data_IF_571475187203
#
_entry.id   IF_571475187203
#
_cell.length_a   1.000
_cell.length_b   1.000
_cell.length_c   1.000
_cell.angle_alpha   90.00
_cell.angle_beta   90.00
_cell.angle_gamma   90.00
#
_symmetry.space_group_name_H-M   'P 1'
#
loop_
_entity.id
_entity.type
_entity.pdbx_description
1 polymer ?
#
# COMPACT_ATOMS: atom_id res chain seq x y z
N UNK A 1 9.37 9.03 -10.67
CA UNK A 1 8.43 8.40 -9.68
C UNK A 1 7.79 8.91 -8.53
N UNK A 2 8.19 10.07 -8.16
CA UNK A 2 8.05 10.89 -6.68
C UNK A 2 6.53 11.62 -7.65
N UNK A 3 6.42 11.70 -8.21
CA UNK A 3 5.26 12.66 -8.81
C UNK A 3 4.17 11.83 -9.64
N UNK A 4 4.45 10.65 -9.95
CA UNK A 4 3.84 9.05 -10.11
C UNK A 4 2.87 8.87 -8.88
N UNK A 5 3.85 8.72 -7.89
CA UNK A 5 3.25 8.74 -6.40
C UNK A 5 2.02 9.42 -6.19
N UNK A 6 1.81 10.60 -6.43
CA UNK A 6 1.49 11.59 -6.32
C UNK A 6 -0.57 11.18 -7.46
N UNK A 7 0.22 11.30 -8.56
CA UNK A 7 -1.09 10.64 -8.85
C UNK A 7 -1.73 9.64 -9.11
N UNK A 8 -0.77 8.09 -8.88
CA UNK A 8 -1.46 7.41 -8.43
C UNK A 8 -2.41 7.22 -7.22
N UNK A 9 -1.80 7.98 -6.27
CA UNK A 9 -2.57 8.69 -4.74
C UNK A 9 -4.14 9.05 -5.13
N UNK A 10 -4.12 10.21 -6.52
CA UNK A 10 -5.18 10.63 -6.60
C UNK A 10 -5.92 9.64 -7.37
N UNK A 11 -5.84 8.73 -8.28
CA UNK A 11 -6.41 7.32 -9.12
C UNK A 11 -7.07 6.91 -7.73
N UNK A 12 -6.31 6.51 -6.94
CA UNK A 12 -6.55 5.66 -5.55
C UNK A 12 -7.68 6.25 -4.66
N UNK A 13 -8.28 8.01 -4.99
CA UNK A 13 -9.08 8.55 -4.05
C UNK A 13 -10.36 8.20 -5.05
N UNK A 14 -9.94 9.04 -6.33
CA UNK A 14 -10.82 8.67 -7.15
C UNK A 14 -11.83 7.36 -7.65
N UNK A 15 -11.40 6.38 -7.37
CA UNK A 15 -11.15 4.56 -7.16
C UNK A 15 -12.20 4.40 -6.12
N UNK A 16 -12.27 4.77 -4.84
CA UNK A 16 -12.06 5.15 -3.68
C UNK A 16 -13.66 5.84 -3.57
N UNK A 17 -13.84 6.80 -3.96
CA UNK A 17 -14.75 7.72 -4.13
C UNK A 17 -16.35 7.23 -5.17
N UNK A 18 -15.59 6.79 -6.20
CA UNK A 18 -16.55 5.76 -7.04
C UNK A 18 -17.07 4.22 -6.02
N UNK A 19 -16.24 3.89 -5.80
CA UNK A 19 -16.48 2.84 -5.08
C UNK A 19 -17.43 3.18 -3.79
N UNK A 20 -17.44 3.94 -2.66
CA UNK A 20 -18.09 4.29 -2.08
C UNK A 20 -19.11 5.21 -2.08
N UNK A 21 -19.73 5.71 -2.95
CA UNK A 21 -21.09 6.37 -3.59
C UNK A 21 -21.85 5.37 -4.41
N UNK A 22 -21.52 4.52 -4.58
CA UNK A 22 -22.77 3.39 -5.39
C UNK A 22 -22.44 1.90 -4.88
N UNK A 23 -21.49 1.35 -4.02
CA UNK A 23 -21.62 0.51 -3.19
C UNK A 23 -20.79 0.15 -1.65
N UNK A 24 -21.68 0.20 -0.63
CA UNK A 24 -21.06 -0.25 0.58
C UNK A 24 -20.57 -1.25 0.99
N UNK A 25 -19.33 -1.95 0.95
CA UNK A 25 -18.60 -2.93 1.53
C UNK A 25 -18.60 -3.41 2.87
N UNK A 26 -17.89 -2.43 3.56
CA UNK A 26 -17.73 -2.33 4.76
C UNK A 26 -18.90 -2.88 6.04
N UNK A 27 -19.52 -3.73 6.14
CA UNK A 27 -20.60 -3.61 6.98
C UNK A 27 -20.14 -4.51 8.25
N UNK A 28 -20.44 -3.53 8.84
CA UNK A 28 -20.39 -3.29 10.48
C UNK A 28 -18.61 -2.89 10.89
N UNK A 29 -18.23 -2.08 10.34
CA UNK A 29 -16.41 -1.71 10.19
C UNK A 29 -15.66 -2.83 10.14
N UNK A 30 -15.70 -3.93 9.20
CA UNK A 30 -15.20 -4.88 9.27
C UNK A 30 -13.72 -4.20 8.41
N UNK A 31 -13.63 -3.05 7.56
CA UNK A 31 -12.60 -2.71 6.68
C UNK A 31 -13.12 -3.17 5.37
N UNK A 32 -12.09 -2.78 4.22
CA UNK A 32 -11.89 -3.95 3.21
C UNK A 32 -10.75 -4.57 2.92
N UNK A 33 -10.85 -6.04 2.48
CA UNK A 33 -9.86 -6.92 2.73
C UNK A 33 -8.54 -6.00 1.77
N UNK A 34 -7.63 -7.22 2.58
CA UNK A 34 -6.17 -6.55 2.17
C UNK A 34 -5.98 -6.59 0.56
N UNK A 35 -6.05 -7.94 0.28
CA UNK A 35 -6.47 -8.07 -0.83
C UNK A 35 -7.20 -7.16 -1.50
N UNK A 36 -8.18 -7.17 -1.32
CA UNK A 36 -9.31 -5.20 -1.87
C UNK A 36 -8.21 -4.24 -1.85
N UNK A 37 -7.46 -3.91 -0.82
CA UNK A 37 -6.60 -2.66 -0.65
C UNK A 37 -5.61 -2.50 -1.84
N UNK A 38 -4.62 -3.95 -1.97
CA UNK A 38 -4.04 -4.41 -3.12
C UNK A 38 -4.09 -4.29 -4.39
N UNK A 39 -5.50 -4.84 -4.88
CA UNK A 39 -5.98 -4.50 -5.88
C UNK A 39 -6.34 -3.01 -6.62
N UNK A 40 -6.99 -2.13 -5.77
CA UNK A 40 -7.06 -0.84 -6.03
C UNK A 40 -6.40 -0.10 -6.07
N UNK A 41 -5.45 0.13 -5.00
CA UNK A 41 -3.74 0.51 -5.64
C UNK A 41 -3.08 0.25 -6.76
N UNK A 42 -3.24 -1.65 -6.99
CA UNK A 42 -2.34 -2.00 -8.61
C UNK A 42 -3.57 -1.48 -9.79
N UNK A 43 -4.85 -1.23 -9.48
CA UNK A 43 -5.38 -0.86 -10.99
C UNK A 43 -5.23 0.52 -11.20
N UNK A 44 -4.29 1.61 -9.85
CA UNK A 44 -4.22 2.50 -9.69
C UNK A 44 -2.85 3.35 -10.48
N UNK A 45 -1.88 2.20 -10.38
CA UNK A 45 -0.69 2.19 -10.84
C UNK A 45 -1.14 2.11 -12.24
N UNK A 46 -1.83 0.53 -12.85
CA UNK A 46 -1.76 0.50 -13.90
C UNK A 46 -2.30 1.36 -15.10
N UNK A 47 -3.12 2.19 -14.44
CA UNK A 47 -3.87 3.22 -14.95
C UNK A 47 -2.85 4.69 -15.39
N UNK A 48 -2.14 4.71 -14.09
CA UNK A 48 -1.24 5.57 -14.14
C UNK A 48 0.09 5.95 -14.99
N UNK A 49 0.58 4.45 -15.40
CA UNK A 49 1.81 4.01 -15.67
C UNK A 49 1.66 3.33 -16.90
N UNK A 50 0.22 2.81 -17.53
CA UNK A 50 0.06 2.49 -19.00
C UNK A 50 0.95 0.90 -19.12
N UNK A 51 0.29 0.52 -20.33
CA UNK A 51 0.65 -0.95 -20.80
C UNK A 51 1.62 -1.31 -20.55
N UNK A 52 3.32 -0.56 -20.33
CA UNK A 52 4.17 -1.28 -19.66
C UNK A 52 4.25 -1.77 -18.33
N UNK A 53 3.49 -1.19 -17.57
CA UNK A 53 3.25 -1.81 -15.98
C UNK A 53 2.88 -3.35 -15.95
N UNK A 54 3.67 -4.23 -15.42
CA UNK A 54 3.76 -5.37 -15.08
C UNK A 54 3.15 -5.15 -13.63
N UNK A 55 1.57 -6.03 -13.14
CA UNK A 55 1.78 -6.16 -11.65
C UNK A 55 1.25 -7.17 -11.37
N UNK A 56 1.66 -7.72 -10.46
CA UNK A 56 1.67 -9.55 -10.10
C UNK A 56 1.51 -9.57 -8.86
N UNK A 57 0.00 -10.32 -7.92
CA UNK A 57 -0.05 -10.47 -6.36
C UNK A 57 0.57 -11.78 -5.73
N UNK A 58 0.62 -11.62 -5.09
CA UNK A 58 1.39 -12.36 -3.68
C UNK A 58 2.32 -13.22 -4.42
N UNK A 59 2.83 -12.44 -4.67
CA UNK A 59 4.44 -12.79 -5.40
C UNK A 59 5.36 -13.54 -4.38
N UNK A 60 5.85 -14.89 -5.37
CA UNK A 60 6.46 -15.43 -4.38
C UNK A 60 8.21 -15.14 -3.98
N UNK A 61 8.30 -15.16 -2.34
CA UNK A 61 9.76 -14.66 -1.46
C UNK A 61 10.47 -16.36 -0.62
N UNK A 62 9.90 -17.20 -0.96
CA UNK A 62 10.24 -18.70 -0.80
C UNK A 62 9.72 -19.16 -1.63
N UNK A 63 10.52 -20.58 -1.30
CA UNK A 63 9.77 -21.92 -1.94
C UNK A 63 9.04 -22.79 -1.46
N UNK A 64 9.52 -22.67 0.14
CA UNK A 64 9.13 -23.77 1.72
C UNK A 64 8.07 -22.83 2.20
N UNK A 65 7.69 -22.08 2.55
CA UNK A 65 6.78 -21.51 3.66
C UNK A 65 6.13 -20.53 2.93
N UNK A 66 5.84 -20.70 1.59
CA UNK A 66 4.48 -19.74 1.42
C UNK A 66 4.30 -18.21 1.41
N UNK A 67 5.50 -18.02 2.17
CA UNK A 67 5.78 -16.14 1.83
C UNK A 67 5.39 -15.52 0.92
N UNK A 68 4.84 -14.19 0.80
CA UNK A 68 4.48 -14.03 -0.66
C UNK A 68 4.83 -12.12 -0.16
N UNK A 69 4.72 -11.68 -1.33
CA UNK A 69 4.51 -10.07 -0.69
C UNK A 69 3.07 -9.86 -1.49
N UNK A 70 2.23 -8.86 -0.88
CA UNK A 70 1.02 -8.75 -1.60
C UNK A 70 0.82 -8.34 -3.11
N UNK A 71 1.65 -7.56 -3.64
CA UNK A 71 1.84 -7.52 -5.04
C UNK A 71 3.28 -6.78 -5.01
N UNK A 72 3.45 -7.35 -6.43
CA UNK A 72 4.77 -6.64 -7.07
C UNK A 72 4.37 -5.70 -8.27
N UNK A 73 5.10 -4.82 -8.57
CA UNK A 73 4.96 -4.13 -9.79
C UNK A 73 5.96 -3.78 -10.31
N UNK A 74 6.36 -3.95 -12.04
CA UNK A 74 7.43 -3.72 -12.68
C UNK A 74 7.13 -2.52 -13.56
N UNK A 75 7.97 -1.95 -13.83
CA UNK A 75 7.48 -0.26 -14.69
C UNK A 75 9.20 -0.28 -15.04
N UNK A 76 9.32 0.00 -16.53
CA UNK A 76 10.84 0.08 -16.71
C UNK A 76 12.09 -0.24 -16.02
N UNK A 77 13.13 0.33 -15.26
CA UNK A 77 13.94 -0.02 -14.43
C UNK A 77 13.77 0.38 -12.71
N UNK A 78 12.04 0.09 -12.81
CA UNK A 78 11.45 0.22 -11.27
C UNK A 78 10.79 -0.65 -10.52
N UNK A 79 11.15 -1.54 -9.79
CA UNK A 79 10.19 -2.31 -8.79
C UNK A 79 9.85 -2.06 -7.54
N UNK A 80 8.57 -2.05 -7.09
CA UNK A 80 7.53 -1.80 -6.55
C UNK A 80 7.05 -3.26 -5.48
N UNK A 81 7.17 -2.59 -4.58
CA UNK A 81 6.92 -4.12 -3.22
C UNK A 81 5.96 -3.15 -2.35
N UNK A 82 4.86 -4.14 -2.70
CA UNK A 82 3.41 -3.47 -2.07
C UNK A 82 3.12 -4.44 -0.62
N UNK A 83 2.44 -3.69 0.44
CA UNK A 83 1.92 -4.19 1.45
C UNK A 83 0.65 -3.92 1.81
N UNK A 84 -0.40 -4.40 1.85
CA UNK A 84 -1.44 -3.97 2.80
C UNK A 84 -1.96 -4.08 3.92
N UNK A 85 -2.84 -3.64 4.49
CA UNK A 85 -3.27 -3.77 6.13
C UNK A 85 -3.80 -3.37 6.51
N UNK A 86 -4.87 -4.16 6.97
CA UNK A 86 -6.21 -3.57 8.24
C UNK A 86 -5.84 -3.27 9.31
N UNK A 87 -6.08 -1.69 9.85
CA UNK A 87 -5.14 -1.65 10.99
C UNK A 87 -6.35 -1.67 11.96
N UNK A 88 -7.20 -3.07 12.11
CA UNK A 88 -8.06 -3.23 13.06
C UNK A 88 -7.36 -3.28 14.58
N UNK A 89 -6.44 -3.45 14.78
CA UNK A 89 -5.55 -3.13 16.28
C UNK A 89 -4.54 -2.91 15.87
N UNK A 90 -3.91 -0.89 16.24
CA UNK A 90 -2.86 -0.53 15.72
C UNK A 90 -2.14 -1.25 16.21
N UNK A 91 -1.47 -1.64 17.37
CA UNK A 91 -0.41 -2.07 18.17
C UNK A 91 0.30 -3.31 17.72
N UNK A 92 -0.93 -4.50 17.18
CA UNK A 92 -0.50 -5.53 16.84
C UNK A 92 -0.30 -5.21 15.29
N UNK A 93 -1.23 -4.92 14.41
CA UNK A 93 -0.54 -4.61 13.01
C UNK A 93 0.53 -3.56 12.50
N UNK A 94 1.14 -2.58 13.59
CA UNK A 94 2.40 -1.95 13.57
C UNK A 94 3.46 -2.92 13.69
N UNK A 95 3.23 -3.83 14.45
CA UNK A 95 4.39 -5.05 14.75
C UNK A 95 4.22 -5.89 13.42
N UNK A 96 3.33 -5.94 12.94
CA UNK A 96 3.12 -6.98 11.46
C UNK A 96 3.42 -5.88 10.55
N UNK A 97 3.36 -5.17 10.08
CA UNK A 97 3.59 -3.66 9.18
C UNK A 97 5.56 -3.92 9.31
N UNK A 98 5.90 -3.89 10.19
CA UNK A 98 7.71 -3.96 10.77
C UNK A 98 7.85 -4.95 10.43
N UNK A 99 7.90 -6.61 10.19
CA UNK A 99 7.74 -7.67 9.82
C UNK A 99 7.84 -7.38 8.48
N UNK A 100 6.86 -7.10 7.67
CA UNK A 100 6.67 -7.25 6.17
C UNK A 100 7.00 -5.70 5.81
N UNK A 101 7.93 -5.03 6.40
CA UNK A 101 9.15 -3.45 6.01
C UNK A 101 10.78 -5.06 5.75
N UNK A 102 10.77 -5.38 6.93
CA UNK A 102 11.78 -5.76 7.17
C UNK A 102 12.32 -6.92 5.99
N UNK A 103 11.19 -7.63 5.51
CA UNK A 103 11.05 -8.55 4.47
C UNK A 103 10.89 -8.14 2.96
N UNK A 104 10.54 -6.77 2.90
CA UNK A 104 10.62 -6.14 1.76
C UNK A 104 11.94 -5.60 1.03
N UNK A 105 12.47 -5.03 3.00
CA UNK A 105 13.54 -4.31 2.62
C UNK A 105 15.15 -5.21 2.70
N UNK A 106 14.35 -6.38 2.54
CA UNK A 106 15.73 -7.75 2.50
C UNK A 106 16.29 -7.95 1.13
N UNK A 107 18.05 -8.01 0.66
CA UNK A 107 18.21 -8.25 -0.02
C UNK A 107 18.25 -9.49 -0.67
N UNK A 108 17.44 -10.64 -0.22
CA UNK A 108 17.34 -12.35 -0.19
C UNK A 108 15.75 -11.45 -1.20
N UNK A 109 14.76 -10.64 -0.18
CA UNK A 109 13.47 -10.62 -1.58
C UNK A 109 13.98 -10.12 -2.02
N UNK A 110 14.68 -9.03 -2.62
CA UNK A 110 14.35 -7.92 -3.75
C UNK A 110 15.21 -9.10 -4.93
N UNK A 111 15.92 -9.86 -4.68
CA UNK A 111 16.78 -10.98 -5.67
C UNK A 111 16.36 -12.12 -6.12
N UNK A 112 15.13 -12.65 -5.32
CA UNK A 112 14.30 -13.63 -5.66
C UNK A 112 12.68 -12.81 -6.18
N UNK A 113 12.54 -11.71 -6.33
CA UNK A 113 11.40 -10.87 -7.11
C UNK A 113 11.84 -10.41 -8.39
N UNK A 114 13.20 -10.35 -8.46
CA UNK A 114 14.05 -10.18 -9.21
C UNK A 114 14.90 -10.42 -10.11
N UNK A 115 14.66 -12.39 -10.05
CA UNK A 115 15.43 -13.19 -10.67
C UNK A 115 15.35 -13.48 -12.13
N UNK A 116 14.04 -13.34 -12.63
CA UNK A 116 13.41 -13.77 -13.53
C UNK A 116 13.19 -12.46 -14.26
N UNK A 117 13.43 -11.22 -14.17
CA UNK A 117 13.11 -10.49 -15.37
C UNK A 117 13.89 -10.33 -16.20
N UNK A 118 13.53 -10.21 -17.43
CA UNK A 118 13.81 -9.93 -18.69
C UNK A 118 15.12 -8.92 -19.11
N UNK A 119 14.70 -7.93 -18.31
CA UNK A 119 15.16 -6.66 -18.68
C UNK A 119 16.24 -6.20 -17.51
N UNK A 120 17.41 -6.97 -17.54
CA UNK A 120 17.84 -6.65 -16.32
C UNK A 120 18.81 -5.45 -16.82
N UNK A 121 18.22 -3.98 -16.69
CA UNK A 121 18.89 -3.10 -15.93
C UNK A 121 19.69 -3.00 -15.14
N UNK A 122 21.23 -2.98 -15.27
CA UNK A 122 22.08 -2.36 -14.21
C UNK A 122 21.90 -1.88 -13.15
N UNK A 123 20.71 -1.49 -13.50
CA UNK A 123 20.51 -0.03 -12.18
C UNK A 123 18.99 -0.29 -11.92
N UNK A 124 18.37 -0.01 -10.60
CA UNK A 124 16.78 -0.45 -10.61
C UNK A 124 16.49 0.21 -9.61
N UNK A 125 15.21 0.75 -9.82
CA UNK A 125 14.80 1.84 -8.71
C UNK A 125 13.90 0.75 -8.00
N UNK A 126 14.34 0.78 -6.38
CA UNK A 126 13.10 0.22 -5.76
C UNK A 126 12.37 0.67 -4.82
N UNK A 127 11.03 0.56 -4.41
CA UNK A 127 10.52 1.21 -3.77
C UNK A 127 9.66 -0.55 -3.08
N UNK A 128 9.14 0.37 -1.37
CA UNK A 128 8.25 -0.42 -0.53
C UNK A 128 7.19 0.56 -0.74
N UNK A 129 5.78 -0.10 -0.43
CA UNK A 129 4.20 0.33 -0.20
C UNK A 129 4.01 -0.13 0.71
N UNK A 130 2.97 1.12 1.76
CA UNK A 130 2.83 0.20 2.80
C UNK A 130 1.06 0.74 2.42
N UNK A 131 0.01 -0.06 2.39
CA UNK A 131 -1.24 0.59 2.16
C UNK A 131 -2.16 0.55 3.49
N UNK A 132 -2.31 1.09 4.22
CA UNK A 132 -3.63 0.98 5.29
C UNK A 132 -4.65 1.18 5.16
N UNK A 133 -5.95 0.66 5.54
CA UNK A 133 -7.04 1.55 6.00
C UNK A 133 -7.16 1.18 7.67
N UNK A 134 -8.36 2.32 7.97
CA UNK A 134 -8.24 2.74 9.22
C UNK A 134 -9.91 3.19 9.75
N UNK A 135 -10.35 2.45 10.16
CA UNK A 135 -11.69 3.09 11.37
C UNK A 135 -11.37 4.28 12.39
N UNK A 136 -11.58 5.89 12.11
CA UNK A 136 -10.75 6.28 13.29
C UNK A 136 -11.88 6.72 14.24
N UNK A 137 -12.44 5.30 15.09
CA UNK A 137 -14.26 5.31 16.08
C UNK A 137 -13.43 5.55 17.20
N UNK A 138 -12.37 4.76 17.51
CA UNK A 138 -11.25 5.71 18.70
C UNK A 138 -10.14 6.13 18.89
N UNK A 139 -10.03 6.49 19.74
CA UNK A 139 -8.59 7.43 20.20
C UNK A 139 -7.05 7.13 19.45
N UNK A 140 -6.89 5.70 19.68
CA UNK A 140 -5.88 4.64 19.49
C UNK A 140 -5.85 4.83 17.79
N UNK A 141 -7.24 4.52 17.11
CA UNK A 141 -6.87 4.89 15.39
C UNK A 141 -6.80 6.00 15.09
N UNK A 142 -7.35 7.00 15.61
CA UNK A 142 -7.34 8.28 15.20
C UNK A 142 -6.13 9.39 15.65
N UNK A 143 -5.19 8.52 16.48
CA UNK A 143 -3.98 9.41 16.93
C UNK A 143 -2.78 8.37 15.44
N UNK A 144 -3.17 7.31 15.46
CA UNK A 144 -2.75 6.17 14.11
C UNK A 144 -2.95 7.31 12.84
N UNK A 145 -4.02 7.72 12.57
CA UNK A 145 -4.29 8.35 11.41
C UNK A 145 -3.47 9.66 11.28
N UNK A 146 -3.43 10.55 12.93
CA UNK A 146 -2.78 11.55 12.37
C UNK A 146 -1.66 11.52 12.65
N UNK A 147 -0.54 10.61 13.23
CA UNK A 147 0.23 10.11 13.17
C UNK A 147 1.19 9.30 11.98
N UNK A 148 0.63 9.12 11.16
CA UNK A 148 1.13 8.77 9.87
C UNK A 148 1.59 9.45 8.97
N UNK A 149 2.77 9.04 8.57
CA UNK A 149 3.18 7.67 8.58
C UNK A 149 4.31 7.34 9.41
N UNK A 150 4.68 8.50 10.81
CA UNK A 150 5.43 8.36 11.53
C UNK A 150 5.58 7.55 12.47
N UNK A 151 4.55 6.60 12.44
CA UNK A 151 4.46 5.05 13.30
C UNK A 151 5.07 4.24 12.71
N UNK A 152 5.38 4.21 11.30
CA UNK A 152 6.07 3.25 10.84
C UNK A 152 7.71 2.93 11.03
N UNK A 153 8.50 1.78 10.90
CA UNK A 153 9.14 1.30 11.52
C UNK A 153 10.52 2.37 11.01
N UNK A 154 11.57 2.69 11.91
CA UNK A 154 12.34 3.67 11.34
C UNK A 154 13.10 3.47 10.34
N UNK A 155 13.39 2.08 9.36
CA UNK A 155 14.04 1.89 8.92
C UNK A 155 13.16 2.53 7.22
N UNK A 156 11.78 2.44 7.49
CA UNK A 156 10.90 2.77 6.67
C UNK A 156 11.09 4.03 6.48
N UNK A 157 10.97 4.95 7.70
CA UNK A 157 10.69 6.72 7.80
C UNK A 157 12.30 7.37 6.97
N UNK A 158 13.11 6.59 7.43
CA UNK A 158 14.65 7.39 6.79
C UNK A 158 14.62 7.61 5.48
N UNK A 159 13.81 6.59 4.74
CA UNK A 159 13.56 6.88 3.10
C UNK A 159 12.79 7.00 2.94
N UNK A 160 11.71 7.77 3.34
CA UNK A 160 10.26 7.64 2.95
C UNK A 160 10.36 8.98 1.93
N UNK A 161 9.57 8.96 0.89
CA UNK A 161 9.53 9.47 -0.55
C UNK A 161 8.44 9.98 -0.77
N UNK A 162 7.31 9.46 -0.19
CA UNK A 162 5.77 10.09 -0.24
C UNK A 162 4.88 9.51 0.29
N UNK A 163 3.92 9.95 0.81
CA UNK A 163 3.01 9.80 1.69
C UNK A 163 1.89 10.33 1.52
N UNK A 164 0.16 9.96 1.72
CA UNK A 164 -1.16 10.52 1.53
C UNK A 164 -1.96 9.80 2.94
N UNK A 165 -2.67 10.77 3.21
CA UNK A 165 -3.96 10.29 4.18
C UNK A 165 -5.13 10.80 3.07
N UNK A 166 -6.06 9.31 2.85
CA UNK A 166 -7.49 9.35 2.49
C UNK A 166 -8.80 9.72 3.38
N UNK A 167 -9.60 10.60 3.18
CA UNK A 167 -10.65 10.78 3.87
C UNK A 167 -11.77 11.45 2.56
N UNK A 168 -13.15 10.45 3.56
CA UNK A 168 -13.99 10.67 2.79
C UNK A 168 -15.80 11.07 3.02
N UNK A 169 -15.23 12.30 3.81
CA UNK A 169 -16.29 12.73 4.43
C UNK A 169 -17.51 14.02 3.24
N UNK A 170 -16.84 14.08 2.29
CA UNK A 170 -17.43 14.66 1.17
C UNK A 170 -18.25 14.27 0.64
N UNK A 171 -18.47 12.88 0.62
CA UNK A 171 -19.53 12.02 -0.12
C UNK A 171 -20.50 12.70 -0.16
N UNK A 172 -21.51 12.47 -0.77
CA UNK A 172 -22.89 12.46 -0.29
C UNK A 172 -23.93 11.87 -0.56
N UNK A 173 -23.26 11.20 0.58
CA UNK A 173 -23.98 9.52 0.91
C UNK A 173 -24.52 9.70 2.38
N UNK A 174 -25.72 9.13 2.75
CA UNK A 174 -26.65 9.31 4.19
C UNK A 174 -24.95 8.28 5.51
N UNK A 175 -24.37 7.52 5.20
CA UNK A 175 -23.56 6.71 5.70
C UNK A 175 -23.12 7.60 6.49
N UNK A 176 -22.89 7.19 8.18
CA UNK A 176 -22.04 8.10 9.16
C UNK A 176 -20.18 7.80 8.74
N UNK A 177 -20.38 6.35 8.62
CA UNK A 177 -19.07 5.65 8.38
C UNK A 177 -17.94 6.09 7.35
N UNK A 178 -18.61 7.70 6.59
CA UNK A 178 -17.71 8.56 5.71
C UNK A 178 -17.00 9.15 6.50
N UNK A 179 -17.36 9.48 7.61
CA UNK A 179 -16.43 10.47 9.16
C UNK A 179 -15.49 9.36 9.18
N UNK A 180 -15.80 8.08 9.55
CA UNK A 180 -14.65 7.41 9.91
C UNK A 180 -14.01 6.67 9.33
N UNK A 181 -13.83 5.75 8.07
CA UNK A 181 -13.15 5.33 7.53
C UNK A 181 -12.01 6.42 6.87
N UNK A 182 -10.94 5.72 6.91
CA UNK A 182 -9.89 6.59 5.93
C UNK A 182 -9.02 5.63 5.58
N UNK A 183 -8.03 5.51 4.12
CA UNK A 183 -6.95 5.21 4.23
C UNK A 183 -5.75 5.69 3.76
N UNK A 184 -4.61 4.86 4.59
CA UNK A 184 -3.19 5.67 4.79
C UNK A 184 -2.19 4.92 3.74
N UNK A 185 -1.36 5.72 2.24
CA UNK A 185 -0.30 5.22 1.88
C UNK A 185 0.90 6.03 2.25
N UNK A 186 2.14 5.13 2.48
CA UNK A 186 3.02 5.56 2.45
C UNK A 186 3.75 4.76 1.43
N UNK A 187 4.91 5.85 0.65
CA UNK A 187 6.19 4.97 0.32
C UNK A 187 7.38 5.61 0.40
N UNK A 188 8.55 3.82 0.61
CA UNK A 188 9.66 4.40 0.93
C UNK A 188 10.82 3.70 -0.43
N UNK A 189 11.97 4.71 -0.19
CA UNK A 189 13.13 3.87 -1.41
C UNK A 189 13.39 2.57 -0.39
N UNK A 190 14.19 1.59 -1.55
CA UNK A 190 14.76 0.62 -0.75
C UNK A 190 15.72 1.18 -1.41
N UNK A 191 17.05 1.30 -0.20
CA UNK A 191 18.18 1.26 -0.79
C UNK A 191 19.36 0.30 -0.45
N UNK A 192 19.85 -0.32 -1.19
CA UNK A 192 20.29 -2.24 -0.90
C UNK A 192 21.36 -1.66 -2.52
#
# INVERSE_FOLDING_TARGET
MKEQFKYVGDELKQRYIKILSNYYPAHGSTGFTERNLTNNLVSAFERVLGESCISWFEAPICLDNGKHIDAVIFFESTTILIESKRLTSVKSKLASITNDVERMFSQKTIELVEENLTCKSSIRNRYAIVLCDVWIESNEKSQAFDSWPNQLSQKYVDHLTYSQKLSFEGLNIEGQWKNNYKILLAVSEIKI
#
